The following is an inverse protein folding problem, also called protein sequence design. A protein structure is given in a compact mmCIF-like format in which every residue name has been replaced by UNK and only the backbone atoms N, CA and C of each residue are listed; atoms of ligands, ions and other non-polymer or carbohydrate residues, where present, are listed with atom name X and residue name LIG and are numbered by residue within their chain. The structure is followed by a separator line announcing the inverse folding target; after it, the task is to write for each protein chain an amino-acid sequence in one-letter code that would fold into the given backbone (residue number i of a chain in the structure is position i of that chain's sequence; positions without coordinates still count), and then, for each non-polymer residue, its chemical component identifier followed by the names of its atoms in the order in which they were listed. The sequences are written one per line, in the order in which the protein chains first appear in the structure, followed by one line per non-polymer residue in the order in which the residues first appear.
data_IF_600226231519
#
_entry.id   IF_600226231519
#
_cell.length_a   1.000
_cell.length_b   1.000
_cell.length_c   1.000
_cell.angle_alpha   90.00
_cell.angle_beta   90.00
_cell.angle_gamma   90.00
#
_symmetry.space_group_name_H-M   'P 1'
#
loop_
_entity.id
_entity.type
_entity.pdbx_description
1 polymer ?
#
# COMPACT_ATOMS: atom_id res chain seq x y z
N UNK A 1 46.89 -6.21 -25.52
CA UNK A 1 45.86 -5.84 -25.46
C UNK A 1 44.97 -5.09 -24.34
N UNK A 2 45.05 -4.01 -23.27
CA UNK A 2 44.65 -3.64 -22.67
C UNK A 2 43.35 -3.40 -22.10
N UNK A 3 42.65 -4.40 -21.64
CA UNK A 3 41.46 -4.19 -21.01
C UNK A 3 42.02 -2.81 -20.22
N UNK A 4 40.82 -2.27 -20.58
CA UNK A 4 40.56 -0.53 -19.79
C UNK A 4 39.58 -1.33 -18.63
N UNK A 5 39.78 -1.53 -17.41
CA UNK A 5 39.12 -1.91 -15.95
C UNK A 5 38.79 -0.60 -15.66
N UNK A 6 37.54 -0.34 -15.90
CA UNK A 6 36.54 0.79 -15.43
C UNK A 6 36.51 0.66 -14.03
N UNK A 7 37.34 0.95 -13.45
CA UNK A 7 37.23 1.33 -12.01
C UNK A 7 35.75 1.80 -11.42
N UNK A 8 34.94 1.31 -11.33
CA UNK A 8 34.02 1.28 -10.52
C UNK A 8 34.37 1.93 -9.43
N UNK A 9 34.22 3.05 -8.71
CA UNK A 9 34.60 3.64 -7.63
C UNK A 9 33.26 3.41 -6.79
N UNK A 10 32.08 2.40 -6.62
CA UNK A 10 31.59 1.55 -5.94
C UNK A 10 31.75 0.73 -4.78
N UNK A 11 31.24 0.75 -3.61
CA UNK A 11 31.53 0.28 -2.42
C UNK A 11 31.16 -1.14 -2.44
N UNK A 12 29.88 -1.51 -3.72
CA UNK A 12 29.83 -3.05 -4.22
C UNK A 12 30.53 -3.45 -4.74
N UNK A 13 31.55 -3.19 -5.39
CA UNK A 13 32.66 -3.99 -5.95
C UNK A 13 33.45 -4.85 -5.04
N UNK A 14 33.68 -4.64 -4.13
CA UNK A 14 34.09 -5.70 -2.82
C UNK A 14 33.72 -6.91 -2.56
N UNK A 15 31.99 -7.13 -3.62
CA UNK A 15 31.56 -8.05 -2.50
C UNK A 15 30.86 -9.15 -3.63
N UNK A 16 31.25 -8.94 -5.14
CA UNK A 16 31.12 -9.56 -6.52
C UNK A 16 32.41 -10.84 -6.64
N UNK A 17 32.12 -11.67 -6.14
CA UNK A 17 32.70 -12.93 -6.44
C UNK A 17 32.80 -13.32 -7.79
N UNK A 18 33.83 -14.07 -8.20
CA UNK A 18 33.87 -14.36 -9.60
C UNK A 18 32.49 -15.37 -10.08
N UNK A 19 31.92 -15.92 -8.87
CA UNK A 19 31.21 -17.21 -8.53
C UNK A 19 29.56 -16.54 -8.28
N UNK A 20 29.49 -15.36 -7.57
CA UNK A 20 28.01 -14.53 -7.64
C UNK A 20 27.99 -13.32 -8.39
N UNK A 21 27.34 -13.34 -9.34
CA UNK A 21 27.34 -12.13 -10.34
C UNK A 21 25.82 -11.72 -10.39
N UNK A 22 25.05 -12.00 -9.89
CA UNK A 22 23.51 -11.82 -9.89
C UNK A 22 23.14 -11.88 -8.13
N UNK A 23 22.41 -10.86 -7.70
CA UNK A 23 22.18 -11.00 -6.26
C UNK A 23 20.50 -10.54 -6.72
N UNK A 24 19.38 -11.18 -5.54
CA UNK A 24 18.01 -11.36 -5.49
C UNK A 24 17.64 -10.58 -4.59
N UNK A 25 17.37 -9.45 -5.10
CA UNK A 25 16.36 -8.84 -3.47
C UNK A 25 14.53 -8.60 -4.14
N UNK A 26 14.68 -9.12 -2.67
CA UNK A 26 12.69 -9.97 -2.66
C UNK A 26 11.80 -8.32 -2.66
N UNK A 27 10.61 -8.78 -2.80
CA UNK A 27 9.77 -7.77 -2.82
C UNK A 27 9.71 -7.25 -0.93
N UNK A 28 9.49 -6.26 -1.11
CA UNK A 28 9.67 -5.44 0.25
C UNK A 28 10.51 -4.70 0.73
N UNK A 29 11.74 -5.65 -0.40
CA UNK A 29 13.43 -5.27 0.56
C UNK A 29 13.94 -3.72 -0.10
N UNK A 30 13.54 -3.40 -1.20
CA UNK A 30 13.74 -1.90 -1.87
C UNK A 30 12.18 -1.11 -1.41
N UNK A 31 13.43 0.35 -0.97
CA UNK A 31 12.49 1.36 -0.78
C UNK A 31 11.84 1.91 -2.16
N UNK A 32 12.70 1.67 -3.59
CA UNK A 32 11.82 2.46 -4.41
C UNK A 32 10.67 1.20 -5.24
N UNK A 33 11.08 0.14 -5.03
CA UNK A 33 10.42 -1.09 -5.67
C UNK A 33 9.88 -2.19 -4.84
N UNK A 34 9.00 -1.56 -3.65
CA UNK A 34 9.06 -2.39 -3.09
C UNK A 34 7.36 -3.49 -3.34
N UNK A 35 7.26 -3.73 -4.64
CA UNK A 35 6.48 -4.50 -5.32
C UNK A 35 6.95 -5.35 -6.29
N UNK A 36 8.44 -5.49 -6.47
CA UNK A 36 8.98 -5.85 -7.44
C UNK A 36 9.91 -6.83 -6.94
N UNK A 37 10.59 -7.70 -7.23
CA UNK A 37 11.53 -8.81 -7.33
C UNK A 37 12.52 -8.24 -8.15
N UNK A 38 13.65 -7.67 -7.65
CA UNK A 38 14.60 -7.13 -8.38
C UNK A 38 15.99 -7.89 -8.58
N UNK A 39 16.54 -8.31 -9.47
CA UNK A 39 17.78 -8.82 -10.14
C UNK A 39 18.95 -8.07 -10.39
N UNK A 40 19.47 -7.87 -9.46
CA UNK A 40 21.03 -7.16 -9.37
C UNK A 40 22.23 -7.86 -10.42
N UNK A 41 22.49 -7.73 -11.20
CA UNK A 41 23.21 -8.24 -12.65
C UNK A 41 24.42 -7.26 -12.97
N UNK A 42 25.66 -7.80 -12.08
CA UNK A 42 26.86 -7.06 -12.25
C UNK A 42 27.50 -7.89 -13.27
N UNK A 43 28.10 -6.03 -14.23
CA UNK A 43 29.01 -6.79 -15.25
C UNK A 43 28.00 -7.35 -16.56
N UNK A 44 26.57 -7.18 -16.27
CA UNK A 44 25.92 -7.45 -17.13
C UNK A 44 26.46 -6.57 -18.88
N UNK A 45 26.00 -6.35 -20.11
CA UNK A 45 25.91 -5.80 -21.30
C UNK A 45 24.85 -6.38 -22.05
N UNK A 46 24.64 -5.68 -23.44
CA UNK A 46 23.80 -5.74 -24.30
C UNK A 46 22.98 -7.22 -24.62
N UNK A 47 24.44 -8.72 -24.53
CA UNK A 47 23.91 -9.66 -25.04
C UNK A 47 23.61 -10.51 -23.90
N UNK A 48 23.15 -10.49 -22.08
CA UNK A 48 22.61 -10.70 -21.61
C UNK A 48 21.82 -11.05 -21.36
N UNK A 49 20.89 -11.98 -21.47
CA UNK A 49 19.17 -11.54 -21.10
C UNK A 49 18.82 -11.97 -19.52
N UNK A 50 18.18 -11.16 -18.73
CA UNK A 50 17.23 -11.59 -17.66
C UNK A 50 15.88 -11.42 -18.20
N UNK A 51 15.62 -12.57 -17.40
CA UNK A 51 13.99 -12.82 -17.92
C UNK A 51 13.30 -13.55 -16.82
N UNK A 52 11.97 -13.39 -16.72
CA UNK A 52 11.05 -14.16 -15.28
C UNK A 52 9.70 -14.62 -15.77
N UNK A 53 9.21 -15.63 -14.95
CA UNK A 53 8.33 -16.20 -14.97
C UNK A 53 7.30 -15.67 -13.44
N UNK A 54 6.37 -15.72 -13.57
CA UNK A 54 5.22 -15.94 -12.36
C UNK A 54 4.46 -17.18 -12.36
N UNK A 55 4.71 -17.88 -11.41
CA UNK A 55 3.97 -19.18 -11.31
C UNK A 55 3.59 -20.14 -12.48
N UNK A 56 5.31 -20.01 -12.98
CA UNK A 56 5.45 -20.66 -13.91
C UNK A 56 4.99 -20.39 -15.69
N UNK A 57 4.10 -19.31 -15.62
CA UNK A 57 4.14 -18.32 -17.21
C UNK A 57 5.55 -17.73 -17.63
N UNK A 58 5.79 -17.82 -18.70
CA UNK A 58 6.70 -16.67 -19.00
C UNK A 58 5.95 -15.21 -19.27
N UNK A 59 6.80 -14.41 -18.47
CA UNK A 59 6.68 -12.79 -18.26
C UNK A 59 7.32 -12.34 -18.94
N UNK A 60 8.08 -12.78 -19.79
CA UNK A 60 9.49 -12.69 -20.90
C UNK A 60 10.82 -10.94 -19.96
N UNK A 61 11.41 -10.27 -20.46
CA UNK A 61 12.13 -9.75 -19.89
C UNK A 61 12.06 -9.28 -18.52
N UNK A 62 12.83 -9.23 -17.83
CA UNK A 62 12.67 -8.22 -16.92
C UNK A 62 12.41 -6.53 -17.15
N UNK A 63 12.02 -5.43 -16.46
CA UNK A 63 12.53 -3.89 -16.85
C UNK A 63 13.91 -3.43 -16.21
N UNK A 64 14.27 -2.76 -17.04
CA UNK A 64 15.65 -2.23 -16.35
C UNK A 64 15.65 -1.08 -15.31
N UNK A 65 15.31 -1.28 -14.20
CA UNK A 65 15.28 0.10 -13.10
C UNK A 65 16.60 0.53 -13.08
N UNK A 66 16.38 1.75 -11.84
CA UNK A 66 17.26 2.45 -11.21
C UNK A 66 17.15 2.32 -9.73
N UNK A 67 18.06 1.35 -8.95
CA UNK A 67 17.93 0.88 -7.33
C UNK A 67 18.85 1.93 -6.56
N UNK A 68 19.03 1.29 -5.60
CA UNK A 68 20.20 0.95 -4.70
C UNK A 68 19.77 -0.61 -3.99
N UNK A 69 21.08 -1.22 -3.82
CA UNK A 69 20.95 -2.51 -2.70
C UNK A 69 20.63 -1.79 -1.61
N UNK A 70 19.53 -2.93 -0.49
CA UNK A 70 19.55 -2.79 0.63
C UNK A 70 20.62 -2.53 1.42
N UNK A 71 21.59 -3.94 0.93
CA UNK A 71 22.72 -3.60 1.47
C UNK A 71 23.73 -2.09 1.26
N UNK A 72 23.46 -1.43 0.49
CA UNK A 72 24.74 -0.45 0.22
C UNK A 72 23.59 1.00 1.19
N UNK A 73 21.99 0.83 1.04
CA UNK A 73 21.17 2.29 1.87
C UNK A 73 22.18 1.73 3.56
N UNK A 74 22.24 0.35 4.01
CA UNK A 74 22.29 0.34 5.43
C UNK A 74 23.89 0.89 5.67
N UNK A 75 24.92 0.92 4.66
CA UNK A 75 26.21 1.10 5.02
C UNK A 75 26.15 2.88 4.58
N UNK A 76 25.41 3.04 4.09
CA UNK A 76 25.42 4.40 3.73
C UNK A 76 24.62 5.25 5.04
N UNK A 77 23.29 4.65 5.24
CA UNK A 77 23.03 5.15 6.76
C UNK A 77 24.33 4.98 7.91
N UNK A 78 24.81 3.34 8.39
CA UNK A 78 25.78 3.63 9.18
C UNK A 78 27.40 4.38 9.19
N UNK A 79 27.27 5.21 7.75
CA UNK A 79 28.46 6.00 7.37
C UNK A 79 27.96 7.23 7.96
N UNK A 80 27.23 8.19 7.48
CA UNK A 80 26.39 8.96 7.94
C UNK A 80 25.92 9.16 9.76
N UNK A 81 25.58 8.39 10.02
CA UNK A 81 25.42 8.50 11.67
C UNK A 81 26.56 8.53 12.50
N UNK A 82 27.93 7.52 12.07
CA UNK A 82 28.71 8.32 12.30
C UNK A 82 29.62 9.20 12.45
N UNK A 83 29.53 9.53 11.35
CA UNK A 83 29.98 11.04 10.92
C UNK A 83 28.66 12.58 11.60
N UNK A 84 27.68 11.76 12.27
CA UNK A 84 26.69 13.08 12.96
C UNK A 84 26.19 13.65 11.71
N UNK A 85 25.99 13.25 10.34
CA UNK A 85 25.17 13.92 9.44
C UNK A 85 23.95 13.45 9.00
N UNK A 86 23.38 14.23 8.42
CA UNK A 86 21.75 14.08 8.01
C UNK A 86 22.22 12.94 6.95
N UNK A 87 21.12 11.28 7.02
CA UNK A 87 21.36 10.90 5.70
C UNK A 87 20.51 11.56 4.49
N UNK A 88 21.38 11.42 3.29
CA UNK A 88 20.66 12.17 1.91
C UNK A 88 19.28 11.62 1.93
N UNK A 89 18.68 12.23 1.35
CA UNK A 89 16.98 12.03 1.31
C UNK A 89 17.34 11.14 -0.35
N UNK A 90 16.53 9.91 -0.01
CA UNK A 90 16.45 8.68 -0.82
C UNK A 90 16.86 9.08 -2.64
N UNK A 91 16.32 10.64 -2.83
CA UNK A 91 16.33 11.26 -4.48
C UNK A 91 17.60 11.21 -4.55
N UNK A 92 18.61 11.38 -3.19
CA UNK A 92 19.98 11.89 -3.96
C UNK A 92 21.08 10.38 -3.55
N UNK A 93 20.41 9.45 -2.90
CA UNK A 93 20.79 8.20 -2.99
C UNK A 93 21.32 7.91 -4.76
N UNK A 94 22.60 7.46 -4.98
CA UNK A 94 23.19 7.08 -6.08
C UNK A 94 22.27 6.17 -6.73
N UNK A 95 21.26 5.82 -7.89
CA UNK A 95 20.94 4.96 -8.49
C UNK A 95 21.71 4.40 -9.50
N UNK A 96 21.67 2.83 -9.27
CA UNK A 96 22.70 2.22 -10.62
C UNK A 96 21.77 1.56 -11.59
N UNK A 97 22.03 1.57 -12.69
CA UNK A 97 22.29 1.09 -13.81
C UNK A 97 21.83 -1.02 -13.98
N UNK A 98 21.90 -1.43 -12.76
CA UNK A 98 22.43 -2.95 -12.97
C UNK A 98 21.66 -4.04 -12.30
N UNK A 99 20.34 -3.14 -12.25
CA UNK A 99 18.94 -3.46 -11.81
C UNK A 99 17.92 -3.95 -13.13
N UNK A 100 17.21 -5.08 -12.59
CA UNK A 100 16.08 -5.24 -13.45
C UNK A 100 14.64 -5.94 -12.49
N UNK A 101 13.74 -5.26 -12.61
CA UNK A 101 12.81 -5.85 -11.94
C UNK A 101 11.55 -6.31 -12.71
N UNK A 102 10.99 -7.36 -11.97
CA UNK A 102 9.79 -8.23 -12.00
C UNK A 102 8.77 -7.56 -11.03
N UNK A 103 7.51 -7.28 -11.49
CA UNK A 103 6.44 -6.40 -10.86
C UNK A 103 5.51 -7.47 -10.99
N UNK A 104 5.49 -8.56 -9.79
CA UNK A 104 4.64 -9.55 -9.80
C UNK A 104 2.90 -9.09 -9.97
N UNK A 105 2.11 -9.70 -9.99
CA UNK A 105 0.61 -9.61 -9.82
C UNK A 105 0.58 -10.37 -8.16
N UNK A 106 -0.16 -9.45 -7.35
CA UNK A 106 -0.84 -9.58 -5.66
C UNK A 106 -0.95 -10.75 -5.64
N UNK A 107 -1.28 -11.75 -6.27
CA UNK A 107 -1.88 -12.87 -6.09
C UNK A 107 -0.86 -13.96 -6.49
N UNK A 108 0.06 -13.99 -7.05
CA UNK A 108 1.22 -14.88 -7.34
C UNK A 108 2.07 -15.68 -6.09
N UNK A 109 2.36 -16.58 -6.44
CA UNK A 109 2.84 -17.20 -5.51
C UNK A 109 4.40 -17.54 -5.59
N UNK A 110 5.00 -17.15 -6.74
CA UNK A 110 6.07 -17.90 -7.19
C UNK A 110 6.46 -16.52 -8.08
N UNK A 111 8.13 -16.24 -8.06
CA UNK A 111 8.73 -15.57 -9.50
C UNK A 111 9.76 -16.44 -9.66
N UNK A 112 9.97 -16.82 -10.44
CA UNK A 112 11.64 -17.50 -11.05
C UNK A 112 11.78 -16.33 -12.07
N UNK A 113 13.41 -15.54 -11.43
CA UNK A 113 14.08 -14.77 -12.09
C UNK A 113 15.42 -16.05 -12.78
N UNK A 114 15.20 -16.02 -14.43
CA UNK A 114 16.43 -16.18 -15.15
C UNK A 114 17.56 -15.60 -16.08
N UNK A 115 18.87 -15.34 -15.31
CA UNK A 115 19.89 -14.95 -15.99
C UNK A 115 20.70 -15.99 -16.99
N UNK A 116 20.47 -15.07 -18.16
CA UNK A 116 21.83 -15.80 -18.61
C UNK A 116 23.40 -14.89 -19.30
N UNK A 117 24.19 -15.17 -19.23
CA UNK A 117 25.47 -14.67 -19.83
C UNK A 117 25.29 -14.39 -21.36
N UNK A 118 26.25 -13.82 -22.01
CA UNK A 118 26.51 -13.76 -23.26
C UNK A 118 27.76 -15.27 -23.21
N UNK A 119 28.23 -15.63 -22.30
CA UNK A 119 28.76 -16.84 -22.35
C UNK A 119 28.40 -18.34 -21.96
N UNK A 120 26.91 -18.04 -22.32
CA UNK A 120 26.38 -18.87 -21.82
C UNK A 120 26.14 -19.26 -20.30
N UNK A 121 26.22 -18.91 -18.79
CA UNK A 121 26.44 -19.33 -17.66
C UNK A 121 25.00 -18.43 -17.74
N UNK A 122 24.07 -19.40 -17.09
CA UNK A 122 22.70 -19.51 -16.83
C UNK A 122 22.68 -19.57 -14.97
N UNK A 123 21.93 -18.78 -14.27
CA UNK A 123 21.54 -18.59 -13.14
C UNK A 123 19.99 -18.64 -13.16
N UNK A 124 19.47 -19.67 -11.86
CA UNK A 124 17.77 -19.48 -12.09
C UNK A 124 17.56 -19.64 -10.48
N UNK A 125 16.88 -18.13 -10.07
CA UNK A 125 16.27 -17.86 -8.85
C UNK A 125 14.41 -18.33 -8.41
N UNK A 126 14.40 -18.90 -7.69
CA UNK A 126 12.81 -19.57 -6.76
C UNK A 126 12.65 -18.17 -5.67
N UNK A 127 11.73 -17.13 -6.03
CA UNK A 127 10.76 -16.49 -4.87
C UNK A 127 10.07 -16.59 -4.28
N UNK A 128 9.71 -17.14 -3.23
CA UNK A 128 8.07 -17.19 -2.81
C UNK A 128 7.54 -15.87 -2.28
N UNK A 129 6.93 -15.73 -3.00
CA UNK A 129 6.20 -14.26 -2.40
C UNK A 129 4.71 -13.92 -1.04
N UNK A 130 4.82 -15.45 -0.72
CA UNK A 130 4.25 -15.90 0.95
C UNK A 130 5.20 -15.37 1.94
N UNK A 131 6.78 -15.20 1.59
CA UNK A 131 7.22 -14.97 2.33
C UNK A 131 7.82 -13.43 3.06
N UNK A 132 6.92 -12.94 2.57
CA UNK A 132 6.73 -11.31 2.66
C UNK A 132 5.70 -10.94 2.87
N UNK A 133 5.27 -10.06 3.85
CA UNK A 133 4.17 -9.07 3.98
C UNK A 133 4.01 -7.86 3.70
N UNK A 134 2.68 -7.60 2.93
CA UNK A 134 2.11 -6.54 2.31
C UNK A 134 2.18 -5.69 3.48
N UNK A 135 2.99 -4.22 3.29
CA UNK A 135 2.38 -3.24 4.50
C UNK A 135 1.48 -2.20 3.91
N UNK A 136 0.04 -2.11 4.68
CA UNK A 136 -0.71 -1.22 3.93
C UNK A 136 -0.51 0.29 4.95
N UNK A 137 -0.23 1.49 3.88
CA UNK A 137 -0.53 2.39 4.88
C UNK A 137 -2.18 2.61 5.43
N UNK A 138 -2.45 1.99 6.21
CA UNK A 138 -4.31 2.95 6.69
C UNK A 138 -4.35 4.32 7.05
N UNK A 139 -5.03 5.07 5.86
CA UNK A 139 -4.87 6.58 5.16
C UNK A 139 -4.52 7.27 4.82
N UNK A 140 -3.46 6.23 4.17
CA UNK A 140 -2.02 7.26 4.17
C UNK A 140 -0.85 7.35 5.34
N UNK A 141 -1.18 6.55 6.24
CA UNK A 141 -0.36 6.53 7.29
C UNK A 141 -0.77 7.69 8.30
N UNK A 142 -2.08 7.32 9.15
CA UNK A 142 -2.85 8.57 10.39
C UNK A 142 -2.22 8.84 11.37
N UNK A 143 -1.02 7.83 12.03
CA UNK A 143 -0.76 8.28 13.18
C UNK A 143 0.85 9.23 12.48
N UNK A 144 1.19 9.24 11.32
CA UNK A 144 2.18 10.75 11.23
C UNK A 144 1.83 11.43 10.73
N UNK A 145 1.15 11.33 9.71
CA UNK A 145 0.52 12.95 8.36
C UNK A 145 -1.15 12.67 8.97
N UNK A 146 -1.56 13.74 7.95
CA UNK A 146 -2.95 14.35 7.91
C UNK A 146 -3.88 13.16 7.35
N UNK A 147 -4.75 12.24 7.88
CA UNK A 147 -4.98 11.12 7.17
C UNK A 147 -6.10 11.39 5.78
N UNK A 148 -6.06 10.26 4.73
CA UNK A 148 -6.84 10.38 3.23
C UNK A 148 -6.24 12.13 2.88
N UNK A 149 -5.35 12.28 2.86
CA UNK A 149 -5.03 13.43 1.88
C UNK A 149 -3.80 13.58 0.86
N UNK A 150 -3.74 14.14 -0.20
CA UNK A 150 -2.26 13.89 -0.67
C UNK A 150 -1.09 14.25 -0.13
N UNK A 151 -0.88 14.84 0.93
CA UNK A 151 0.78 14.60 1.58
C UNK A 151 0.53 13.43 2.24
N UNK A 152 -0.13 12.33 3.01
CA UNK A 152 -0.24 11.08 3.64
C UNK A 152 0.15 10.52 2.28
N UNK A 153 -0.84 10.14 1.17
CA UNK A 153 -0.46 8.69 -0.35
C UNK A 153 1.21 8.98 -0.44
N UNK A 154 1.40 10.66 -1.14
CA UNK A 154 2.54 10.64 -1.69
C UNK A 154 3.91 10.06 -0.44
N UNK A 155 3.53 10.73 0.80
CA UNK A 155 4.56 10.16 1.72
C UNK A 155 4.84 8.92 2.29
N UNK A 156 3.85 7.88 2.26
CA UNK A 156 3.89 6.80 2.65
C UNK A 156 4.09 6.03 1.24
N UNK A 157 3.96 6.29 0.16
CA UNK A 157 4.54 6.07 -1.20
C UNK A 157 6.21 6.29 -1.51
N UNK A 158 6.34 7.47 -0.46
CA UNK A 158 7.66 7.50 -0.68
C UNK A 158 8.68 6.80 0.43
N UNK A 159 7.61 6.50 1.55
CA UNK A 159 8.70 5.48 2.70
C UNK A 159 8.66 4.19 2.53
N UNK A 160 7.64 3.62 1.20
CA UNK A 160 7.69 2.53 0.19
C UNK A 160 7.40 1.46 0.63
N UNK A 161 5.85 1.70 1.33
CA UNK A 161 5.01 1.05 1.50
C UNK A 161 4.27 0.60 0.14
N UNK A 162 3.22 -0.89 0.56
CA UNK A 162 3.60 -1.74 -0.68
C UNK A 162 1.90 -1.11 -1.09
N UNK A 163 1.03 -0.80 -0.13
CA UNK A 163 -0.27 -0.45 -0.86
C UNK A 163 -0.78 0.80 0.20
N UNK A 164 -1.36 1.57 -0.22
CA UNK A 164 -2.14 2.86 -0.06
C UNK A 164 -3.84 2.30 0.53
N UNK A 165 -3.85 2.77 1.72
CA UNK A 165 -5.35 2.21 1.94
C UNK A 165 -6.06 3.63 2.08
N UNK A 166 -7.58 3.98 1.45
CA UNK A 166 -8.05 4.83 1.98
C UNK A 166 -9.23 4.66 1.41
N UNK A 167 -10.00 5.87 2.43
CA UNK A 167 -11.66 6.07 2.80
C UNK A 167 -12.59 6.94 1.78
N UNK A 168 -13.67 5.82 1.47
CA UNK A 168 -14.60 7.00 0.17
C UNK A 168 -15.68 7.59 1.02
N UNK A 169 -16.38 8.74 0.44
CA UNK A 169 -17.49 9.06 1.01
C UNK A 169 -18.37 9.54 -0.57
N UNK A 170 -19.52 10.43 -0.54
CA UNK A 170 -20.15 10.89 -1.68
C UNK A 170 -20.22 12.11 -1.10
N UNK A 171 -20.43 13.60 -1.58
CA UNK A 171 -20.77 14.59 -1.46
C UNK A 171 -22.27 14.63 -1.97
N UNK A 172 -22.99 15.94 -1.98
CA UNK A 172 -24.11 16.17 -2.24
C UNK A 172 -24.70 16.38 -3.93
N UNK A 173 -23.34 16.84 -4.62
CA UNK A 173 -23.03 16.81 -5.88
C UNK A 173 -22.60 15.77 -6.84
N UNK A 174 -22.90 14.48 -5.71
CA UNK A 174 -22.49 13.08 -6.19
C UNK A 174 -20.96 12.50 -6.75
N UNK A 175 -19.75 13.76 -5.96
CA UNK A 175 -18.83 13.58 -6.56
C UNK A 175 -18.10 12.68 -5.28
N UNK A 176 -17.02 11.32 -5.48
CA UNK A 176 -16.62 10.81 -4.26
C UNK A 176 -15.60 11.23 -4.09
N UNK A 177 -15.09 11.81 -2.73
CA UNK A 177 -14.51 12.64 -1.90
C UNK A 177 -13.87 11.15 -0.89
N UNK A 178 -12.41 11.48 -0.70
CA UNK A 178 -11.65 10.85 -0.13
C UNK A 178 -11.69 11.06 2.00
N UNK A 179 -12.48 10.32 2.52
CA UNK A 179 -12.91 10.45 3.79
C UNK A 179 -12.87 9.58 4.62
N UNK A 180 -12.69 9.13 5.58
CA UNK A 180 -13.25 7.94 6.77
C UNK A 180 -14.70 8.13 6.97
N UNK A 181 -14.92 9.64 7.83
CA UNK A 181 -16.07 9.86 8.36
C UNK A 181 -16.68 11.02 7.31
N UNK A 182 -18.22 9.93 7.43
CA UNK A 182 -19.53 10.66 6.72
C UNK A 182 -19.78 12.71 6.90
N UNK A 183 -18.70 13.04 7.82
CA UNK A 183 -18.69 14.29 8.34
C UNK A 183 -17.21 14.84 8.47
N UNK A 184 -17.37 16.22 9.09
CA UNK A 184 -15.91 17.02 9.85
C UNK A 184 -16.12 16.47 10.97
N UNK A 185 -15.04 15.87 11.45
CA UNK A 185 -14.54 15.31 12.98
C UNK A 185 -14.19 16.17 13.64
N UNK A 186 -14.58 17.12 14.78
CA UNK A 186 -14.30 17.97 15.70
C UNK A 186 -12.90 17.65 16.13
N UNK A 187 -12.28 16.62 16.15
CA UNK A 187 -10.94 16.29 16.72
C UNK A 187 -9.77 17.11 16.00
N UNK A 188 -10.11 17.61 14.39
CA UNK A 188 -9.32 17.67 13.80
C UNK A 188 -9.64 18.96 12.26
N UNK A 189 -11.32 18.68 12.46
CA UNK A 189 -11.31 19.91 11.35
C UNK A 189 -11.82 21.39 11.22
N UNK A 190 -11.68 22.13 10.83
CA UNK A 190 -11.40 23.28 10.95
C UNK A 190 -12.27 24.31 10.13
N UNK A 191 -13.37 24.98 10.06
CA UNK A 191 -14.37 25.33 9.04
C UNK A 191 -13.40 26.52 8.23
N UNK A 192 -13.75 26.94 7.33
CA UNK A 192 -13.72 27.85 6.14
C UNK A 192 -13.48 29.62 6.74
N UNK A 193 -13.82 30.03 8.09
CA UNK A 193 -13.87 30.65 8.72
C UNK A 193 -12.81 30.90 9.40
N UNK A 194 -11.78 29.47 9.62
CA UNK A 194 -11.18 29.64 10.39
C UNK A 194 -11.61 29.20 11.86
N UNK A 195 -12.67 28.84 12.15
CA UNK A 195 -13.41 28.41 13.66
C UNK A 195 -13.27 26.80 13.83
N UNK A 196 -12.88 26.60 14.50
CA UNK A 196 -12.69 25.22 15.37
C UNK A 196 -14.17 24.15 15.20
N UNK A 197 -14.77 22.65 14.29
CA UNK A 197 -15.45 21.90 14.63
C UNK A 197 -15.47 21.54 15.60
N UNK A 198 -16.35 21.65 16.73
CA UNK A 198 -16.30 21.38 18.42
C UNK A 198 -17.56 19.65 18.63
N UNK A 199 -17.56 19.34 19.25
CA UNK A 199 -18.05 17.87 19.62
C UNK A 199 -19.21 18.25 19.97
N UNK A 200 -19.63 19.00 20.27
CA UNK A 200 -21.22 19.26 20.78
C UNK A 200 -21.97 20.30 19.27
N UNK A 201 -20.76 20.70 18.30
CA UNK A 201 -21.67 21.38 16.81
C UNK A 201 -22.78 20.41 16.50
N UNK A 202 -23.38 20.54 15.61
CA UNK A 202 -24.21 19.83 14.75
C UNK A 202 -23.35 19.29 13.40
N UNK A 203 -23.91 17.76 13.42
CA UNK A 203 -22.84 17.11 12.53
C UNK A 203 -22.95 17.69 11.00
N UNK A 204 -22.05 18.38 10.52
CA UNK A 204 -21.57 18.52 9.05
C UNK A 204 -21.37 18.15 8.20
N UNK A 205 -22.36 16.99 7.38
CA UNK A 205 -22.33 16.02 6.73
C UNK A 205 -22.13 16.43 5.48
N UNK A 206 -21.26 15.37 4.63
CA UNK A 206 -20.21 15.53 3.47
C UNK A 206 -21.38 15.17 2.10
N UNK A 207 -22.51 14.74 2.38
CA UNK A 207 -23.45 13.74 1.58
C UNK A 207 -24.69 14.51 1.45
N UNK A 208 -24.73 16.18 2.61
CA UNK A 208 -25.58 17.23 2.48
C UNK A 208 -24.75 18.79 2.03
N UNK A 209 -23.28 18.44 1.45
CA UNK A 209 -22.91 19.27 0.96
C UNK A 209 -22.31 19.00 -0.60
N UNK A 210 -22.06 20.45 -1.27
CA UNK A 210 -21.82 20.28 -2.29
C UNK A 210 -19.98 20.24 -2.34
N UNK A 211 -19.47 19.49 -3.30
CA UNK A 211 -17.78 19.42 -2.81
C UNK A 211 -17.33 20.31 -2.75
N UNK A 212 -17.61 21.91 -3.54
CA UNK A 212 -16.97 23.24 -3.30
C UNK A 212 -17.11 23.57 -2.33
N UNK A 213 -17.82 23.39 -1.22
CA UNK A 213 -18.15 23.51 0.22
C UNK A 213 -17.10 22.73 1.36
N UNK A 214 -17.08 21.59 1.06
CA UNK A 214 -16.37 20.47 1.53
C UNK A 214 -14.78 20.74 1.00
N UNK A 215 -14.31 21.12 0.17
CA UNK A 215 -13.07 21.79 -0.03
C UNK A 215 -12.24 22.92 0.41
N UNK A 216 -13.59 23.77 0.79
CA UNK A 216 -13.07 24.54 1.78
C UNK A 216 -12.16 24.52 3.19
N UNK A 217 -12.63 23.48 4.00
CA UNK A 217 -12.38 22.89 5.35
C UNK A 217 -10.80 22.32 5.34
N UNK A 218 -10.33 22.73 6.49
CA UNK A 218 -8.97 22.27 6.80
C UNK A 218 -8.75 20.95 7.78
N UNK A 219 -7.98 19.91 7.17
CA UNK A 219 -8.69 18.97 8.16
C UNK A 219 -7.03 18.71 8.44
N UNK A 220 -6.20 19.30 8.23
CA UNK A 220 -4.47 19.06 8.74
C UNK A 220 -3.89 19.88 9.50
N UNK A 221 -4.07 21.16 9.68
CA UNK A 221 -3.43 22.22 10.57
C UNK A 221 -3.86 21.80 12.09
N UNK A 222 -4.59 21.40 12.61
CA UNK A 222 -4.97 21.04 13.99
C UNK A 222 -3.95 19.58 14.54
N UNK A 223 -3.52 19.43 15.95
CA UNK A 223 -3.08 18.61 15.90
C UNK A 223 -4.19 17.97 16.45
N UNK A 224 -4.23 16.53 16.30
CA UNK A 224 -5.20 15.29 16.45
C UNK A 224 -4.96 14.76 18.03
N UNK A 225 -5.79 14.78 18.93
CA UNK A 225 -5.76 14.23 20.12
C UNK A 225 -5.55 12.40 20.02
N UNK A 226 -5.77 11.98 18.98
CA UNK A 226 -5.30 10.67 18.99
C UNK A 226 -4.10 10.21 18.61
N UNK A 227 -3.14 11.08 17.90
CA UNK A 227 -1.92 11.29 17.38
C UNK A 227 -1.22 11.84 17.73
N UNK A 228 -0.50 12.10 19.17
CA UNK A 228 0.25 13.44 19.13
C UNK A 228 1.56 13.94 18.73
N UNK A 229 2.12 12.86 18.03
CA UNK A 229 3.25 12.71 17.46
C UNK A 229 3.10 13.18 15.54
N UNK A 230 1.74 13.09 15.32
CA UNK A 230 1.31 12.84 13.93
C UNK A 230 2.14 14.98 13.31
N UNK A 231 2.79 14.94 12.36
CA UNK A 231 2.72 16.34 11.62
C UNK A 231 1.88 16.57 10.99
N UNK A 232 1.96 17.99 11.28
CA UNK A 232 0.37 19.14 11.02
C UNK A 232 1.04 19.75 9.53
N UNK A 233 -0.54 19.63 8.42
CA UNK A 233 -0.07 20.22 7.38
C UNK A 233 -1.55 20.70 7.14
N UNK A 234 -1.68 22.36 6.36
CA UNK A 234 -2.72 22.72 5.77
C UNK A 234 -3.01 21.21 4.70
N UNK A 235 -4.46 20.99 4.48
CA UNK A 235 -5.08 19.42 4.13
C UNK A 235 -6.67 19.78 3.96
N UNK A 236 -6.64 19.08 2.92
CA UNK A 236 -8.37 19.06 2.39
C UNK A 236 -9.17 17.79 2.15
N UNK A 237 -10.06 17.22 2.23
CA UNK A 237 -10.62 15.92 2.00
C UNK A 237 -10.71 16.10 0.35
N UNK A 238 -9.71 15.45 -0.37
CA UNK A 238 -9.51 15.48 -2.17
C UNK A 238 -10.64 14.81 -2.56
N UNK A 239 -10.91 14.77 -3.91
CA UNK A 239 -11.67 14.02 -4.79
C UNK A 239 -10.65 12.63 -5.05
N UNK A 240 -11.62 12.10 -4.72
CA UNK A 240 -10.64 10.34 -5.12
C UNK A 240 -9.77 10.29 -6.14
N UNK A 241 -10.37 10.85 -7.38
CA UNK A 241 -10.09 10.79 -8.93
C UNK A 241 -8.70 11.74 -9.03
N UNK A 242 -8.75 13.04 -8.02
CA UNK A 242 -7.46 13.97 -8.06
C UNK A 242 -6.73 12.67 -7.19
N UNK A 243 -6.38 12.61 -5.76
CA UNK A 243 -5.88 11.64 -5.26
C UNK A 243 -5.45 10.37 -6.21
N UNK A 244 -5.51 9.52 -6.87
CA UNK A 244 -5.19 8.52 -7.30
C UNK A 244 -4.34 9.20 -8.45
N UNK A 245 -4.67 9.90 -9.63
CA UNK A 245 -4.12 10.65 -10.45
C UNK A 245 -2.68 10.94 -9.81
N UNK A 246 -3.35 11.99 -9.08
CA UNK A 246 -1.95 12.10 -8.60
C UNK A 246 -0.62 11.47 -8.30
N UNK A 247 -0.96 10.18 -7.03
CA UNK A 247 -0.42 9.07 -6.81
C UNK A 247 0.51 8.52 -8.15
N UNK A 248 -0.32 7.90 -8.86
CA UNK A 248 -0.10 7.56 -10.28
C UNK A 248 1.12 8.15 -10.79
N UNK A 249 0.53 9.44 -11.27
CA UNK A 249 1.66 10.69 -11.90
C UNK A 249 3.21 10.58 -11.09
N UNK A 250 2.79 10.87 -9.77
CA UNK A 250 4.22 10.48 -8.77
C UNK A 250 5.08 9.85 -9.12
N UNK A 251 4.57 8.29 -9.01
CA UNK A 251 5.20 6.76 -8.67
C UNK A 251 5.64 7.13 -10.13
N UNK A 252 5.06 7.44 -11.36
CA UNK A 252 5.79 7.64 -12.71
C UNK A 252 6.34 8.51 -13.01
N UNK A 253 6.79 9.37 -12.24
CA UNK A 253 7.84 10.82 -12.64
C UNK A 253 8.93 10.14 -11.88
N UNK A 254 9.20 9.47 -11.02
CA UNK A 254 10.06 9.11 -10.16
C UNK A 254 10.83 7.64 -10.14
N UNK A 255 9.98 7.19 -11.38
CA UNK A 255 10.13 5.56 -11.76
C UNK A 255 10.15 4.63 -10.37
N UNK A 256 8.68 4.90 -9.66
CA UNK A 256 8.87 4.14 -8.40
C UNK A 256 7.92 2.65 -8.96
N UNK A 257 7.92 2.09 -8.24
CA UNK A 257 6.70 0.98 -8.70
C UNK A 257 5.32 1.22 -8.85
N UNK A 258 4.13 0.52 -9.76
CA UNK A 258 3.12 1.31 -9.27
C UNK A 258 2.45 0.90 -7.96
N UNK A 259 1.81 1.56 -7.47
CA UNK A 259 1.17 1.17 -5.39
C UNK A 259 -0.36 0.61 -5.83
N UNK A 260 -0.33 -0.18 -5.25
CA UNK A 260 -1.52 -0.80 -4.85
C UNK A 260 -2.63 -0.34 -3.71
N UNK A 261 -3.57 -0.51 -4.10
CA UNK A 261 -4.68 -0.01 -3.04
C UNK A 261 -5.90 -0.34 -3.03
N UNK A 262 -6.44 -0.74 -1.20
CA UNK A 262 -7.26 -0.80 -0.46
C UNK A 262 -7.97 0.07 0.04
N UNK A 263 -9.33 0.07 -0.94
CA UNK A 263 -9.92 1.35 -0.94
C UNK A 263 -11.25 1.19 -0.26
N UNK A 264 -11.76 1.44 0.92
CA UNK A 264 -13.17 1.09 1.52
C UNK A 264 -14.07 2.11 1.48
N UNK A 265 -15.48 1.74 0.42
CA UNK A 265 -16.46 2.30 0.73
C UNK A 265 -17.26 1.94 1.84
N UNK A 266 -17.18 3.30 2.20
CA UNK A 266 -18.27 3.63 3.87
C UNK A 266 -19.44 3.58 3.94
N UNK A 267 -19.74 2.26 3.00
CA UNK A 267 -21.25 2.33 3.23
C UNK A 267 -21.66 1.70 4.86
N UNK A 268 -22.75 1.44 5.58
CA UNK A 268 -23.02 0.64 6.17
C UNK A 268 -24.76 1.16 6.00
N UNK A 269 -25.34 0.07 7.20
CA UNK A 269 -27.03 -0.14 7.20
C UNK A 269 -27.40 0.79 8.42
N UNK A 270 -27.97 2.22 8.53
CA UNK A 270 -28.99 2.79 9.16
C UNK A 270 -29.96 4.01 9.46
N UNK A 271 -30.65 4.14 9.87
CA UNK A 271 -31.51 4.82 9.80
C UNK A 271 -31.77 6.14 9.63
N UNK A 272 -30.21 6.51 8.82
CA UNK A 272 -29.62 7.83 7.93
C UNK A 272 -29.36 7.63 6.90
N UNK A 273 -29.43 6.11 6.34
CA UNK A 273 -29.12 6.13 4.65
C UNK A 273 -30.04 6.90 4.02
N UNK A 274 -29.09 7.33 2.44
CA UNK A 274 -30.14 8.22 2.12
C UNK A 274 -29.84 9.51 2.45
N UNK A 275 -29.95 9.69 3.89
CA UNK A 275 -30.11 11.00 3.92
C UNK A 275 -28.96 11.75 4.51
N UNK A 276 -27.76 11.04 5.15
CA UNK A 276 -26.67 11.54 5.60
C UNK A 276 -25.65 11.37 4.60
N UNK A 277 -25.71 9.74 4.38
CA UNK A 277 -24.65 9.23 3.42
C UNK A 277 -25.65 8.08 2.25
N UNK A 278 -25.46 8.06 1.47
CA UNK A 278 -25.96 7.32 0.12
C UNK A 278 -26.68 5.98 0.57
N UNK A 279 -27.75 5.40 -0.27
CA UNK A 279 -27.74 4.65 -0.30
C UNK A 279 -27.10 3.42 -0.30
N UNK A 280 -27.26 2.49 -0.38
CA UNK A 280 -25.18 1.18 -0.29
C UNK A 280 -25.51 1.06 -2.03
N UNK A 281 -26.78 1.35 -2.96
CA UNK A 281 -26.72 0.49 -4.40
C UNK A 281 -25.43 1.96 -5.05
N UNK A 282 -26.45 3.17 -4.63
CA UNK A 282 -25.73 4.65 -5.15
C UNK A 282 -24.48 4.80 -4.53
N UNK A 283 -23.95 4.23 -3.25
CA UNK A 283 -22.50 4.46 -2.97
C UNK A 283 -21.67 3.80 -3.53
N UNK A 284 -21.97 2.17 -4.24
CA UNK A 284 -21.23 1.51 -4.48
C UNK A 284 -21.16 1.80 -5.98
N UNK A 285 -22.47 2.14 -6.72
CA UNK A 285 -22.25 2.37 -8.03
C UNK A 285 -21.15 3.56 -8.36
N UNK A 286 -21.49 4.99 -7.78
CA UNK A 286 -20.41 5.67 -8.06
C UNK A 286 -19.03 5.71 -7.91
N UNK A 287 -18.72 5.10 -6.78
CA UNK A 287 -17.17 4.47 -6.19
C UNK A 287 -16.85 3.88 -7.57
N UNK A 288 -17.45 2.75 -7.64
CA UNK A 288 -17.34 1.44 -8.58
C UNK A 288 -16.82 2.67 -10.26
N UNK A 289 -17.62 3.20 -10.57
CA UNK A 289 -17.73 3.93 -11.78
C UNK A 289 -16.49 4.36 -11.68
N UNK A 290 -15.78 5.46 -10.75
CA UNK A 290 -14.88 6.13 -10.41
C UNK A 290 -13.41 4.95 -10.54
N UNK A 291 -13.53 4.41 -9.85
CA UNK A 291 -12.55 3.57 -9.37
C UNK A 291 -11.79 2.69 -10.59
N UNK A 292 -13.27 1.93 -11.71
CA UNK A 292 -12.86 1.28 -12.83
C UNK A 292 -12.69 2.38 -13.93
N UNK A 293 -12.46 3.25 -14.06
CA UNK A 293 -11.62 4.65 -14.69
C UNK A 293 -10.41 4.46 -14.68
N UNK A 294 -10.22 4.57 -13.31
CA UNK A 294 -8.48 4.36 -13.49
C UNK A 294 -7.64 3.47 -13.15
N UNK A 295 -8.20 2.04 -14.43
CA UNK A 295 -7.24 0.96 -14.62
C UNK A 295 -6.63 0.87 -14.11
N UNK A 296 -6.99 0.29 -12.96
CA UNK A 296 -6.05 -0.32 -11.54
C UNK A 296 -5.92 -1.62 -11.83
N UNK A 297 -6.75 -2.29 -12.71
CA UNK A 297 -6.50 -3.59 -12.39
C UNK A 297 -6.18 -4.65 -11.09
N UNK A 298 -5.48 -5.44 -11.04
CA UNK A 298 -5.08 -6.43 -10.03
C UNK A 298 -4.67 -5.34 -8.41
N UNK A 299 -3.91 -4.09 -9.15
CA UNK A 299 -3.88 -3.73 -7.96
C UNK A 299 -4.78 -2.79 -7.18
N UNK A 300 -6.08 -3.00 -7.44
CA UNK A 300 -6.84 -2.46 -6.57
C UNK A 300 -7.57 -3.60 -5.78
N UNK A 301 -7.76 -3.76 -4.53
CA UNK A 301 -9.03 -4.34 -3.41
C UNK A 301 -10.24 -3.29 -3.13
N UNK A 302 -11.05 -4.22 -3.49
CA UNK A 302 -12.05 -2.67 -3.01
C UNK A 302 -12.92 -3.36 -1.30
N UNK A 303 -12.47 -2.73 -0.20
CA UNK A 303 -12.98 -3.48 0.87
C UNK A 303 -14.38 -2.74 1.92
N UNK A 304 -15.22 -3.43 2.57
CA UNK A 304 -16.36 -2.68 2.87
C UNK A 304 -16.91 -3.80 4.27
N UNK A 305 -17.47 -2.94 5.13
CA UNK A 305 -17.55 -3.52 6.60
C UNK A 305 -19.60 -3.98 6.32
N UNK A 306 -20.04 -2.79 5.17
CA UNK A 306 -21.57 -3.21 4.89
C UNK A 306 -21.98 -5.09 4.10
N UNK A 307 -21.79 -5.98 4.57
CA UNK A 307 -22.32 -7.41 3.57
C UNK A 307 -23.36 -7.11 2.63
N UNK A 308 -23.97 -6.00 2.49
CA UNK A 308 -25.10 -5.39 1.36
C UNK A 308 -24.49 -5.11 0.33
N UNK A 309 -23.56 -4.01 0.42
CA UNK A 309 -22.61 -3.49 -0.39
C UNK A 309 -21.71 -4.90 -1.21
N UNK A 310 -20.90 -5.59 -0.40
CA UNK A 310 -20.29 -6.61 -0.77
C UNK A 310 -20.79 -7.73 -1.65
N UNK A 311 -22.34 -8.15 -0.97
CA UNK A 311 -22.99 -8.96 -2.53
C UNK A 311 -22.84 -8.09 -3.57
N UNK A 312 -23.36 -7.28 -3.34
CA UNK A 312 -24.22 -6.23 -4.72
C UNK A 312 -22.68 -6.08 -5.55
N UNK A 313 -21.43 -5.78 -4.78
CA UNK A 313 -20.59 -5.59 -5.26
C UNK A 313 -20.28 -6.87 -6.19
N UNK A 314 -20.10 -7.49 -5.53
CA UNK A 314 -19.40 -9.49 -6.08
C UNK A 314 -20.16 -9.32 -7.43
N UNK A 315 -21.57 -9.11 -7.31
CA UNK A 315 -22.46 -9.49 -8.24
C UNK A 315 -22.82 -8.34 -9.37
N UNK A 316 -21.97 -7.44 -9.31
CA UNK A 316 -22.59 -6.44 -10.33
C UNK A 316 -20.81 -6.32 -11.12
N UNK A 317 -20.10 -6.08 -10.16
CA UNK A 317 -18.47 -5.97 -10.88
C UNK A 317 -17.42 -7.40 -10.40
N UNK A 318 -17.64 -8.31 -10.88
CA UNK A 318 -17.34 -9.59 -10.40
C UNK A 318 -15.76 -9.65 -11.33
N UNK A 319 -15.27 -8.83 -11.71
CA UNK A 319 -13.64 -8.40 -12.05
C UNK A 319 -12.82 -7.68 -10.51
N UNK A 320 -13.75 -7.56 -9.82
CA UNK A 320 -13.08 -6.44 -8.65
C UNK A 320 -12.71 -7.16 -7.41
N UNK A 321 -11.29 -7.48 -6.74
CA UNK A 321 -11.36 -8.02 -5.70
C UNK A 321 -11.48 -7.53 -4.54
N UNK A 322 -12.48 -8.51 -3.77
CA UNK A 322 -13.30 -7.20 -2.62
C UNK A 322 -12.73 -8.25 -1.13
N UNK A 323 -12.44 -7.32 -0.29
CA UNK A 323 -12.22 -7.71 1.03
C UNK A 323 -13.30 -7.19 2.46
N UNK A 324 -13.62 -8.17 2.92
CA UNK A 324 -14.63 -7.35 3.74
C UNK A 324 -14.07 -7.61 5.46
N UNK A 325 -14.23 -6.84 5.36
CA UNK A 325 -13.93 -5.51 6.79
C UNK A 325 -14.90 -6.62 8.17
N UNK A 326 -14.35 -7.13 9.07
CA UNK A 326 -15.10 -7.64 10.43
C UNK A 326 -14.29 -6.49 11.76
N UNK A 327 -15.32 -6.47 12.54
CA UNK A 327 -14.62 -6.50 13.95
C UNK A 327 -14.81 -7.32 14.90
N UNK A 328 -13.78 -7.00 16.40
CA UNK A 328 -13.49 -8.10 17.04
C UNK A 328 -14.99 -7.99 17.98
N UNK A 329 -15.98 -8.23 17.59
CA UNK A 329 -17.54 -8.69 17.97
C UNK A 329 -17.90 -9.86 17.66
N UNK A 330 -16.93 -9.68 15.97
CA UNK A 330 -17.73 -10.80 14.94
C UNK A 330 -16.40 -11.97 15.05
N UNK A 331 -16.96 -12.98 16.11
CA UNK A 331 -15.55 -13.92 16.52
C UNK A 331 -15.94 -15.31 16.20
N UNK A 332 -17.27 -15.00 15.85
CA UNK A 332 -18.04 -16.65 15.14
C UNK A 332 -17.64 -16.88 13.48
N UNK A 333 -16.86 -17.53 13.06
CA UNK A 333 -16.40 -17.53 11.30
C UNK A 333 -17.60 -18.06 10.32
N UNK A 334 -18.92 -19.27 11.04
CA UNK A 334 -19.60 -19.47 10.10
C UNK A 334 -20.60 -17.81 10.14
N UNK A 335 -21.37 -17.47 10.88
CA UNK A 335 -21.82 -16.43 11.25
C UNK A 335 -21.55 -15.23 10.34
N UNK A 336 -20.14 -14.65 10.13
CA UNK A 336 -20.06 -13.64 9.44
C UNK A 336 -19.70 -14.02 8.18
N UNK A 337 -19.10 -15.38 8.24
CA UNK A 337 -19.25 -15.89 6.34
C UNK A 337 -20.47 -16.04 5.77
N UNK A 338 -21.40 -16.24 6.26
CA UNK A 338 -23.12 -16.53 6.26
C UNK A 338 -23.29 -14.76 5.89
N UNK A 339 -23.01 -14.37 6.29
CA UNK A 339 -23.63 -12.72 5.67
C UNK A 339 -23.15 -12.52 4.22
N UNK A 340 -22.19 -12.97 3.81
CA UNK A 340 -21.91 -13.27 2.13
C UNK A 340 -22.76 -13.73 1.88
N UNK A 341 -22.75 -13.90 0.24
CA UNK A 341 -23.62 -14.74 -0.60
C UNK A 341 -22.13 -15.85 -1.65
N UNK A 342 -20.76 -15.61 -1.29
CA UNK A 342 -19.77 -15.48 -1.91
C UNK A 342 -18.27 -15.37 -1.33
N UNK A 343 -17.17 -16.23 -1.41
CA UNK A 343 -16.06 -16.25 -1.01
C UNK A 343 -14.97 -14.87 -1.02
N UNK A 344 -15.05 -13.94 -0.24
CA UNK A 344 -14.15 -12.97 -0.54
C UNK A 344 -12.87 -13.03 -0.87
N UNK A 345 -11.67 -12.76 -1.36
CA UNK A 345 -10.28 -12.39 -2.05
C UNK A 345 -9.91 -12.56 -0.64
N UNK A 346 -9.88 -11.23 0.11
CA UNK A 346 -9.58 -10.99 1.40
C UNK A 346 -10.47 -10.90 3.06
N UNK A 347 -9.67 -11.17 3.58
CA UNK A 347 -10.65 -11.13 5.07
C UNK A 347 -9.69 -9.39 5.87
N UNK A 348 -10.24 -8.64 6.40
CA UNK A 348 -9.57 -7.65 7.13
C UNK A 348 -10.29 -7.61 8.77
N UNK A 349 -10.09 -8.67 9.25
CA UNK A 349 -10.63 -8.47 11.11
C UNK A 349 -9.78 -7.41 11.92
N UNK A 350 -10.48 -6.51 13.00
CA UNK A 350 -9.86 -6.37 13.89
C UNK A 350 -8.80 -7.15 14.20
N UNK A 351 -7.77 -6.83 14.68
CA UNK A 351 -6.50 -7.45 14.50
C UNK A 351 -6.68 -8.55 16.11
N UNK A 352 -7.35 -7.43 17.18
CA UNK A 352 -7.38 -8.25 18.13
C UNK A 352 -7.90 -9.59 18.37
N UNK A 353 -8.99 -10.42 17.25
CA UNK A 353 -10.03 -11.41 17.18
C UNK A 353 -8.91 -12.36 16.40
N UNK A 354 -7.43 -11.51 15.82
CA UNK A 354 -6.99 -12.81 15.10
C UNK A 354 -6.13 -13.49 15.62
N UNK A 355 -6.50 -14.90 15.81
CA UNK A 355 -5.21 -15.60 15.95
C UNK A 355 -4.90 -17.17 14.91
N UNK A 356 -4.34 -18.09 15.03
CA UNK A 356 -4.05 -19.53 14.17
C UNK A 356 -5.50 -19.97 13.78
N UNK A 357 -6.31 -20.02 14.45
CA UNK A 357 -7.97 -20.84 14.04
C UNK A 357 -7.99 -19.95 12.73
N UNK A 358 -7.99 -18.20 12.65
CA UNK A 358 -8.96 -17.67 11.66
C UNK A 358 -8.11 -18.03 10.35
N UNK A 359 -6.73 -17.73 10.98
CA UNK A 359 -5.56 -17.78 9.59
C UNK A 359 -5.68 -19.38 8.97
N UNK A 360 -5.48 -20.54 9.99
CA UNK A 360 -6.09 -21.74 9.33
C UNK A 360 -7.30 -21.97 8.40
N UNK A 361 -8.45 -21.12 8.76
CA UNK A 361 -9.76 -21.16 8.35
C UNK A 361 -9.47 -20.25 7.03
N UNK A 362 -8.76 -18.86 6.94
CA UNK A 362 -8.24 -18.52 5.77
C UNK A 362 -7.75 -19.15 4.99
N UNK A 363 -6.76 -19.53 4.95
CA UNK A 363 -5.93 -20.36 3.76
C UNK A 363 -6.55 -21.91 3.42
N UNK A 364 -7.75 -22.71 4.65
CA UNK A 364 -8.44 -23.76 4.12
C UNK A 364 -9.43 -22.87 2.37
N UNK A 365 -9.98 -21.82 3.08
CA UNK A 365 -10.95 -21.48 2.41
C UNK A 365 -10.49 -20.39 1.18
N UNK A 366 -8.87 -20.53 0.79
CA UNK A 366 -8.39 -19.22 -0.24
C UNK A 366 -8.51 -17.98 -0.03
N UNK A 367 -8.69 -17.87 1.46
CA UNK A 367 -9.04 -16.52 1.78
C UNK A 367 -7.74 -15.47 2.24
N UNK A 368 -6.89 -14.34 2.05
CA UNK A 368 -6.11 -13.42 2.18
C UNK A 368 -6.31 -12.89 3.76
N UNK A 369 -5.40 -12.70 4.26
CA UNK A 369 -5.94 -12.07 6.16
C UNK A 369 -5.34 -10.91 5.85
N UNK A 370 -5.61 -9.58 6.05
CA UNK A 370 -5.05 -8.17 6.05
C UNK A 370 -5.72 -7.78 7.39
N UNK A 371 -5.14 -7.95 8.64
CA UNK A 371 -5.47 -7.13 9.92
C UNK A 371 -5.61 -5.74 9.99
N UNK A 372 -6.32 -5.18 11.01
CA UNK A 372 -6.39 -3.65 11.24
C UNK A 372 -6.63 -3.44 12.52
N UNK A 373 -6.45 -2.26 12.90
CA UNK A 373 -5.20 -1.60 12.97
C UNK A 373 -4.00 -1.79 13.32
N UNK A 374 -3.09 -2.22 13.13
CA UNK A 374 -1.80 -2.79 13.68
C UNK A 374 -0.71 -1.80 14.08
N UNK A 375 -0.89 -1.37 15.46
CA UNK A 375 -0.19 -0.18 15.47
C UNK A 375 1.51 0.02 16.60
N UNK A 376 1.06 -0.77 17.67
CA UNK A 376 2.14 -1.28 18.57
C UNK A 376 3.34 -2.20 17.99
N UNK A 377 4.67 -2.42 18.13
CA UNK A 377 5.10 -2.89 18.31
C UNK A 377 5.37 -4.65 18.60
N UNK A 378 4.49 -4.72 19.43
CA UNK A 378 4.22 -6.19 20.48
C UNK A 378 2.92 -6.85 19.61
N UNK A 379 2.34 -6.15 18.91
CA UNK A 379 1.09 -6.52 18.41
C UNK A 379 1.28 -7.00 16.78
N UNK A 380 1.93 -5.95 16.18
CA UNK A 380 2.94 -6.08 14.97
C UNK A 380 3.93 -7.19 14.73
N UNK A 381 4.87 -7.63 15.93
CA UNK A 381 5.17 -9.35 15.96
C UNK A 381 4.67 -10.14 16.25
N UNK A 382 3.29 -9.89 16.87
CA UNK A 382 2.44 -10.95 17.32
C UNK A 382 1.78 -11.35 15.88
N UNK A 383 1.45 -10.84 15.61
CA UNK A 383 0.65 -10.74 14.09
C UNK A 383 1.71 -11.44 12.83
N UNK A 384 2.65 -11.39 12.59
CA UNK A 384 3.62 -11.35 11.65
C UNK A 384 3.82 -13.01 12.03
N UNK A 385 4.27 -12.97 13.64
CA UNK A 385 4.42 -14.90 13.67
C UNK A 385 3.48 -15.22 13.25
N UNK A 386 2.16 -15.14 13.14
CA UNK A 386 0.71 -15.55 12.44
C UNK A 386 1.24 -16.01 11.04
N UNK A 387 2.35 -15.20 10.09
CA UNK A 387 2.21 -15.36 9.03
C UNK A 387 1.17 -14.88 8.18
N UNK A 388 0.08 -14.24 8.53
CA UNK A 388 -0.72 -12.93 7.55
C UNK A 388 -0.18 -12.76 5.88
N UNK A 389 -0.87 -12.04 5.46
CA UNK A 389 -0.32 -11.95 3.93
C UNK A 389 0.13 -10.50 3.99
N UNK A 390 -1.06 -9.53 4.67
CA UNK A 390 -1.07 -7.94 4.76
C UNK A 390 -1.43 -7.77 6.31
N UNK A 391 -0.20 -6.72 6.31
CA UNK A 391 -1.02 -5.35 8.08
C UNK A 391 -1.30 -3.96 7.44
N UNK A 392 -2.46 -3.81 7.41
CA UNK A 392 -3.07 -2.39 8.00
C UNK A 392 -3.06 -1.79 9.18
N UNK A 393 -1.82 -0.32 9.14
CA UNK A 393 -1.02 0.39 10.03
C UNK A 393 -1.50 1.69 10.04
N UNK A 394 -1.72 2.39 10.88
CA UNK A 394 -1.62 3.69 11.05
C UNK A 394 0.15 4.38 10.93
N UNK A 395 0.93 3.72 11.57
CA UNK A 395 2.34 3.56 11.77
C UNK A 395 3.25 2.85 10.76
N UNK A 396 3.03 2.70 9.04
CA UNK A 396 3.67 2.40 8.25
C UNK A 396 5.33 2.03 8.76
N UNK A 397 6.13 3.05 8.90
CA UNK A 397 7.16 3.05 9.47
C UNK A 397 7.56 2.45 10.68
N UNK A 398 7.32 1.51 11.52
CA UNK A 398 7.23 0.68 12.57
C UNK A 398 7.36 -0.57 11.99
N UNK A 399 6.50 -1.14 10.94
CA UNK A 399 6.19 -1.98 10.34
C UNK A 399 7.26 -2.86 9.38
N UNK A 400 7.48 -1.57 8.66
CA UNK A 400 8.53 -1.63 7.97
C UNK A 400 10.49 -2.16 8.21
N UNK A 401 10.39 -1.06 9.67
CA UNK A 401 11.32 -1.17 10.44
C UNK A 401 11.31 -2.97 10.95
N UNK A 402 10.37 -3.32 11.18
CA UNK A 402 10.17 -4.70 11.84
C UNK A 402 10.95 -5.63 10.71
N UNK A 403 10.00 -5.23 9.72
CA UNK A 403 9.84 -5.97 8.79
C UNK A 403 11.42 -6.34 7.44
N UNK A 404 11.59 -4.56 7.19
CA UNK A 404 12.85 -4.51 6.13
C UNK A 404 14.45 -3.63 6.81
N UNK A 405 14.38 -3.34 8.26
CA UNK A 405 15.36 -2.82 8.92
C UNK A 405 15.84 -1.18 8.48
N UNK A 406 14.70 -0.50 8.03
CA UNK A 406 14.84 0.56 7.62
C UNK A 406 13.84 1.39 7.76
#
# INVERSE_FOLDING_TARGET
MMMLAVVFANADAKWVSSDCQVEIIAPGQSKFHPNSVIACVWGHDSEWTVTWSQDGKDMGPMTMVQDCSPTYIKKIEEFYAKEGKDIPSSKKLKKNIHYFAATPDQYAKVVTVNVRSRFGKEWKFDVKLSDYVDVQAHRGGAGLWPENTFTSMIKATEMGVNTLELDLQISQDGKVVVSHDAYFNSRYATRPDGSEVKSGDPKEYLYTMPYSTIAKYDVGKRPSPDWPGKEQSPAIKPLATELIDSVENYVKANGLDPMRYNIEIKSRKGKDEGKNWPEYHEFVDKCMELLLSKNLGDRLVVQCIDPRALNYMHEKYPQVKLSYLIRKMDTDWDTYMGRLNFTPDWLSPEFVIVDQTMVDNCRKAGIRLVPWTVDNEADIRRILDLHVEAIITNYPDRVLKITRGY
#
